data_IF_569172264799
#
_entry.id   IF_569172264799
#
_cell.length_a   1.000
_cell.length_b   1.000
_cell.length_c   1.000
_cell.angle_alpha   90.00
_cell.angle_beta   90.00
_cell.angle_gamma   90.00
#
_symmetry.space_group_name_H-M   'P 1'
#
loop_
_entity.id
_entity.type
_entity.pdbx_description
1 polymer ?
#
# COMPACT_ATOMS: atom_id res chain seq x y z
N UNK A 1 -2.87 -19.63 3.39
CA UNK A 1 -1.36 -19.24 2.80
C UNK A 1 -1.62 -17.93 3.41
N UNK A 2 -0.58 -17.79 4.30
CA UNK A 2 -0.66 -16.28 4.97
C UNK A 2 0.74 -15.46 3.94
N UNK A 3 -0.58 -14.76 4.03
CA UNK A 3 -0.23 -13.50 2.92
C UNK A 3 0.95 -12.57 4.08
N UNK A 4 2.18 -12.31 4.03
CA UNK A 4 2.91 -12.02 5.50
C UNK A 4 2.85 -10.23 4.29
N UNK A 5 2.58 -9.75 5.51
CA UNK A 5 2.48 -8.18 5.38
C UNK A 5 3.51 -7.30 4.65
N UNK A 6 3.53 -6.68 3.53
CA UNK A 6 4.56 -5.95 3.00
C UNK A 6 5.36 -4.68 4.10
N UNK A 7 6.58 -4.62 3.97
CA UNK A 7 7.49 -4.21 4.44
C UNK A 7 7.55 -2.90 4.07
N UNK A 8 7.33 -1.70 5.39
CA UNK A 8 7.48 -0.76 4.90
C UNK A 8 8.60 -0.16 3.72
N UNK A 9 9.73 -0.56 3.82
CA UNK A 9 10.47 -0.22 3.02
C UNK A 9 10.93 -1.17 1.50
N UNK A 10 9.47 -1.88 1.38
CA UNK A 10 9.43 -2.65 0.08
C UNK A 10 8.27 -1.05 -0.91
N UNK A 11 7.87 -1.12 0.15
CA UNK A 11 6.44 0.17 -0.09
C UNK A 11 6.82 0.96 -1.21
N UNK A 12 8.30 1.27 -0.87
CA UNK A 12 8.60 2.62 -1.17
C UNK A 12 9.56 2.80 -2.71
N UNK A 13 10.26 1.21 -2.68
CA UNK A 13 10.09 1.08 -3.91
C UNK A 13 8.80 0.39 -4.99
N UNK A 14 7.87 0.59 -4.34
CA UNK A 14 6.62 -0.09 -5.70
C UNK A 14 6.47 1.17 -6.74
N UNK A 15 6.37 0.71 -8.34
CA UNK A 15 5.73 1.80 -9.04
C UNK A 15 4.48 2.16 -8.53
N UNK A 16 3.91 3.25 -9.21
CA UNK A 16 2.90 3.76 -8.66
C UNK A 16 1.70 2.71 -8.94
N UNK A 17 1.69 1.83 -10.24
CA UNK A 17 0.36 1.21 -10.60
C UNK A 17 0.44 0.00 -9.01
N UNK A 18 2.01 -0.44 -9.07
CA UNK A 18 1.81 -1.72 -8.18
C UNK A 18 1.26 -1.18 -6.87
N UNK A 19 1.29 0.12 -6.28
CA UNK A 19 1.19 0.78 -5.10
C UNK A 19 -0.22 1.06 -4.95
N UNK A 20 -1.62 1.11 -6.12
CA UNK A 20 -2.51 1.07 -6.16
C UNK A 20 -3.38 0.19 -6.04
N UNK A 21 -2.50 -1.14 -7.08
CA UNK A 21 -3.61 -2.23 -6.67
C UNK A 21 -3.07 -3.25 -5.56
N UNK A 22 -2.06 -2.60 -5.15
CA UNK A 22 -1.70 -3.34 -3.63
C UNK A 22 -2.54 -2.56 -2.41
N UNK A 23 -2.55 -1.08 -2.44
CA UNK A 23 -4.11 -0.60 -1.57
C UNK A 23 -5.49 -1.45 -1.98
N UNK A 24 -5.61 -1.62 -3.19
CA UNK A 24 -7.30 -1.97 -3.43
C UNK A 24 -6.97 -3.51 -2.80
N UNK A 25 -6.22 -4.15 -3.06
CA UNK A 25 -6.17 -5.74 -2.46
C UNK A 25 -6.16 -5.60 -0.74
N UNK A 26 -5.90 -4.03 -0.27
CA UNK A 26 -6.37 -3.96 1.29
C UNK A 26 -7.70 -3.86 1.71
N UNK A 27 -8.82 -3.84 0.34
CA UNK A 27 -10.30 -3.49 0.78
C UNK A 27 -9.92 -2.44 1.29
N UNK A 28 -9.30 -1.47 1.33
CA UNK A 28 -8.91 -0.11 2.11
C UNK A 28 -9.25 -0.30 3.50
N UNK A 29 -9.20 -1.78 4.07
CA UNK A 29 -9.40 -1.60 5.56
C UNK A 29 -8.51 -1.06 6.37
N UNK A 30 -9.05 0.20 7.21
CA UNK A 30 -7.53 0.97 8.03
C UNK A 30 -7.16 0.42 9.27
N UNK A 31 -7.92 -1.23 9.64
CA UNK A 31 -7.00 -1.63 10.80
C UNK A 31 -5.87 -2.06 10.22
N UNK A 32 -6.06 -2.52 8.88
CA UNK A 32 -4.18 -2.91 8.45
C UNK A 32 -2.81 -2.11 8.94
N UNK A 33 -1.67 -2.70 9.29
CA UNK A 33 -0.64 -1.68 8.69
C UNK A 33 0.08 -1.43 7.92
N UNK A 34 -0.10 -2.34 6.98
CA UNK A 34 0.10 -2.30 5.08
C UNK A 34 -0.66 -0.99 4.43
N UNK A 35 -2.40 -1.49 4.97
CA UNK A 35 -2.94 -0.46 4.16
C UNK A 35 -2.62 1.17 4.29
N UNK A 36 -2.21 1.12 5.81
CA UNK A 36 -1.86 2.35 5.92
C UNK A 36 -0.39 3.07 5.72
N UNK A 37 0.36 2.09 5.46
CA UNK A 37 1.62 2.38 4.97
C UNK A 37 1.43 2.62 3.41
N UNK A 38 0.67 1.70 2.53
CA UNK A 38 0.33 2.21 1.32
C UNK A 38 -0.38 3.45 1.09
N UNK A 39 -1.45 3.55 1.77
CA UNK A 39 -2.05 4.65 1.74
C UNK A 39 -0.83 6.48 1.88
N UNK A 40 -0.09 5.83 3.01
CA UNK A 40 0.92 7.10 3.52
C UNK A 40 1.91 7.54 2.18
N UNK A 41 2.29 6.05 1.30
CA UNK A 41 3.20 6.73 0.16
C UNK A 41 2.21 6.88 -0.88
N UNK A 42 1.07 6.64 -1.19
CA UNK A 42 0.08 7.36 -2.25
C UNK A 42 -0.33 8.93 -1.81
N UNK A 43 -0.58 8.70 -0.77
CA UNK A 43 -0.39 10.58 -0.10
C UNK A 43 0.60 11.77 -0.77
N UNK A 44 1.78 10.42 -0.48
CA UNK A 44 3.49 11.48 -0.23
C UNK A 44 3.97 11.62 -2.12
N UNK A 45 2.80 10.57 -3.00
CA UNK A 45 3.46 10.56 -3.82
C UNK A 45 2.02 11.40 -4.83
N UNK A 46 1.33 12.00 -4.11
CA UNK A 46 0.38 12.79 -4.48
C UNK A 46 -0.70 12.04 -5.84
N UNK A 47 -0.94 10.35 -5.75
CA UNK A 47 -1.25 9.40 -6.89
C UNK A 47 -2.86 9.40 -6.34
N UNK A 48 -3.63 9.79 -7.55
CA UNK A 48 -5.41 9.40 -7.13
C UNK A 48 -5.49 7.74 -7.22
N UNK A 49 -6.84 7.71 -6.18
CA UNK A 49 -6.92 6.45 -5.55
C UNK A 49 -8.42 6.28 -6.17
#
# INVERSE_FOLDING_TARGET
MSKKPLHPDVIEFLDDQSLLEAYQQTNGSPESAEANALLAEIERRNLDI
#
